data_IF_187725885744
#
_entry.id   IF_187725885744
#
_cell.length_a   1.000
_cell.length_b   1.000
_cell.length_c   1.000
_cell.angle_alpha   90.00
_cell.angle_beta   90.00
_cell.angle_gamma   90.00
#
_symmetry.space_group_name_H-M   'P 1'
#
loop_
_entity.id
_entity.type
_entity.pdbx_description
1 polymer ?
#
# COMPACT_ATOMS: atom_id res chain seq x y z
N UNK A 1 -1.36 -20.97 6.09
CA UNK A 1 -0.68 -20.63 6.64
C UNK A 1 0.53 -20.70 6.26
N UNK A 2 1.75 -19.69 6.23
CA UNK A 2 2.95 -19.03 5.79
C UNK A 2 3.85 -20.67 6.00
N UNK A 3 4.75 -20.57 4.66
CA UNK A 3 5.70 -21.45 5.07
C UNK A 3 7.02 -20.89 6.29
N UNK A 4 7.84 -21.34 6.35
CA UNK A 4 9.01 -21.10 7.04
C UNK A 4 9.71 -20.12 6.26
N UNK A 5 10.31 -20.57 4.64
CA UNK A 5 10.81 -19.00 3.95
C UNK A 5 10.19 -18.15 4.05
N UNK A 6 8.45 -18.51 3.54
CA UNK A 6 7.88 -17.36 3.50
C UNK A 6 7.57 -16.70 4.84
N UNK A 7 7.55 -16.81 5.94
CA UNK A 7 8.02 -16.33 7.20
C UNK A 7 9.31 -15.33 7.46
N UNK A 8 10.13 -16.03 6.54
CA UNK A 8 11.86 -15.01 7.20
C UNK A 8 11.54 -14.26 5.91
N UNK A 9 11.10 -14.36 4.39
CA UNK A 9 11.06 -13.19 3.39
C UNK A 9 10.13 -11.98 4.33
N UNK A 10 8.69 -12.20 4.79
CA UNK A 10 8.05 -11.41 5.06
C UNK A 10 8.51 -10.53 6.59
N UNK A 11 9.76 -10.99 7.45
CA UNK A 11 10.20 -10.21 8.56
C UNK A 11 11.44 -9.49 7.73
N UNK A 12 12.19 -9.83 7.11
CA UNK A 12 13.32 -9.58 5.98
C UNK A 12 12.74 -8.25 5.61
N UNK A 13 11.57 -8.39 5.08
CA UNK A 13 11.03 -7.23 4.13
C UNK A 13 10.76 -6.40 5.05
N UNK A 14 9.97 -6.48 6.07
CA UNK A 14 9.65 -5.83 7.15
C UNK A 14 10.84 -4.82 7.96
N UNK A 15 11.61 -5.89 7.98
CA UNK A 15 12.75 -5.11 8.57
C UNK A 15 13.36 -3.81 7.69
N UNK A 16 13.31 -4.53 6.21
CA UNK A 16 13.78 -3.03 5.57
C UNK A 16 12.89 -1.79 5.73
N UNK A 17 11.30 -2.42 5.53
CA UNK A 17 10.41 -1.36 5.51
C UNK A 17 10.91 -0.39 7.04
N UNK A 18 10.70 -1.07 8.24
CA UNK A 18 11.31 -0.12 9.03
C UNK A 18 12.70 0.76 9.03
N UNK A 19 13.30 0.03 8.55
CA UNK A 19 14.76 0.66 8.39
C UNK A 19 14.83 1.63 7.19
N UNK A 20 13.62 2.11 6.57
CA UNK A 20 13.95 3.20 5.66
C UNK A 20 12.99 4.08 6.50
N UNK A 21 11.98 4.03 7.39
CA UNK A 21 10.66 4.80 7.96
C UNK A 21 11.54 4.80 9.21
N UNK A 22 13.00 4.61 9.24
CA UNK A 22 13.60 5.71 10.74
C UNK A 22 13.91 7.15 10.52
N UNK A 23 13.80 7.00 9.24
CA UNK A 23 13.73 8.38 7.92
C UNK A 23 12.68 9.18 8.19
N UNK A 24 13.12 10.78 8.43
CA UNK A 24 11.92 10.86 8.22
C UNK A 24 10.83 11.06 6.42
N UNK A 25 10.60 10.26 6.55
CA UNK A 25 9.21 10.00 5.55
C UNK A 25 7.69 10.77 5.63
N UNK A 26 7.57 10.80 4.36
CA UNK A 26 6.18 11.45 4.94
C UNK A 26 5.02 9.92 4.98
N UNK A 27 5.04 9.00 4.42
CA UNK A 27 4.39 8.02 4.92
C UNK A 27 4.60 7.37 6.13
N UNK A 28 5.63 7.29 6.75
CA UNK A 28 6.18 7.56 8.04
C UNK A 28 5.05 7.97 9.35
N UNK A 29 4.57 9.33 8.66
CA UNK A 29 4.10 10.39 10.16
C UNK A 29 2.38 9.81 9.90
N UNK A 30 1.95 8.95 9.01
CA UNK A 30 0.37 8.59 9.24
C UNK A 30 0.42 7.19 9.25
N UNK A 31 -1.00 6.64 10.52
CA UNK A 31 -0.95 5.04 10.40
C UNK A 31 -2.24 4.94 9.53
N UNK A 32 -2.53 6.08 8.36
CA UNK A 32 -4.17 5.89 7.78
C UNK A 32 -3.66 4.78 7.09
N UNK A 33 -4.75 3.49 6.44
CA UNK A 33 -4.18 2.62 6.05
C UNK A 33 -4.24 2.80 4.20
N UNK A 34 -5.29 3.79 3.82
CA UNK A 34 -5.09 4.15 2.44
C UNK A 34 -3.73 4.90 2.26
N UNK A 35 -3.06 5.57 3.14
CA UNK A 35 -1.76 6.15 2.53
C UNK A 35 -0.48 5.06 2.64
N UNK A 36 -0.45 4.27 3.84
CA UNK A 36 0.03 3.46 3.69
C UNK A 36 -0.10 2.16 2.79
N UNK A 37 -1.02 2.00 2.04
CA UNK A 37 -1.14 1.29 1.28
C UNK A 37 -0.54 2.13 0.14
N UNK A 38 -0.79 3.27 -0.41
CA UNK A 38 -0.47 3.86 -1.48
C UNK A 38 1.42 3.89 -1.97
N UNK A 39 1.64 4.25 -0.44
CA UNK A 39 3.39 3.92 -0.34
C UNK A 39 3.54 2.69 -0.33
N UNK A 40 2.84 1.75 -0.20
CA UNK A 40 3.62 0.00 -0.71
C UNK A 40 4.07 -0.10 -1.96
N UNK A 41 2.73 0.27 -2.28
CA UNK A 41 2.50 -0.37 -3.62
C UNK A 41 3.81 0.94 -5.05
N UNK A 42 3.88 2.00 -4.49
CA UNK A 42 4.75 2.92 -4.90
C UNK A 42 6.59 2.72 -4.79
N UNK A 43 6.32 2.07 -3.85
CA UNK A 43 7.87 1.35 -3.22
C UNK A 43 8.30 0.31 -3.90
N UNK A 44 7.30 -0.62 -4.50
CA UNK A 44 7.59 -1.85 -5.35
C UNK A 44 7.92 -1.36 -6.65
N UNK A 45 9.41 -1.80 -7.06
CA UNK A 45 10.46 -1.60 -7.88
C UNK A 45 10.54 0.13 -8.30
N UNK A 46 10.38 0.58 -6.89
CA UNK A 46 10.60 2.23 -6.82
C UNK A 46 11.60 2.70 -5.99
N UNK A 47 12.61 3.48 -6.53
CA UNK A 47 13.34 3.73 -4.92
C UNK A 47 12.51 4.98 -4.41
N UNK A 48 13.17 4.99 -3.32
CA UNK A 48 12.68 5.82 -1.85
C UNK A 48 12.65 7.13 -2.38
N UNK A 49 14.02 7.64 -2.68
CA UNK A 49 13.77 9.42 -2.90
C UNK A 49 13.14 9.45 -3.86
N UNK A 50 12.76 8.60 -5.40
CA UNK A 50 11.69 8.84 -6.56
C UNK A 50 10.62 9.18 -5.99
N UNK A 51 10.01 8.16 -4.96
CA UNK A 51 8.59 7.74 -4.27
C UNK A 51 8.08 8.71 -3.94
N UNK A 52 8.66 9.54 -2.90
CA UNK A 52 8.67 10.65 -1.77
C UNK A 52 8.00 11.57 -2.92
N UNK A 53 8.19 12.47 -3.86
CA UNK A 53 7.47 13.10 -4.61
C UNK A 53 6.05 12.47 -5.40
N UNK A 54 5.97 11.55 -5.67
CA UNK A 54 5.11 10.88 -6.55
C UNK A 54 4.05 10.77 -5.45
N UNK A 55 4.42 10.18 -4.55
CA UNK A 55 3.48 10.22 -3.07
C UNK A 55 2.65 11.23 -3.03
N UNK A 56 3.22 12.51 -2.64
CA UNK A 56 2.83 13.51 -2.16
C UNK A 56 2.22 14.33 -3.46
N UNK A 57 2.15 14.10 -4.44
CA UNK A 57 1.01 14.18 -5.31
C UNK A 57 0.19 13.74 -5.47
N UNK A 58 0.27 12.52 -5.55
CA UNK A 58 -0.80 10.95 -5.64
C UNK A 58 -1.99 11.51 -4.54
N UNK A 59 -1.05 11.70 -3.02
CA UNK A 59 -2.35 11.89 -1.60
C UNK A 59 -2.65 13.55 -2.20
N UNK A 60 -2.00 14.23 -3.04
CA UNK A 60 -2.49 16.07 -2.66
C UNK A 60 -3.83 15.56 -3.45
N UNK A 61 -4.10 14.62 -4.71
CA UNK A 61 -5.03 14.85 -5.81
C UNK A 61 -6.38 13.72 -5.33
N UNK A 62 -5.33 12.57 -4.83
CA UNK A 62 -6.39 11.44 -4.20
C UNK A 62 -6.40 11.25 -2.96
N UNK A 63 -6.72 12.33 -2.15
CA UNK A 63 -6.23 12.16 -0.52
C UNK A 63 -7.36 10.69 0.52
N UNK A 64 -7.88 10.13 -0.75
CA UNK A 64 -9.00 9.71 0.17
C UNK A 64 -9.10 7.89 -0.95
N UNK A 65 -9.75 7.23 -0.15
CA UNK A 65 -10.42 5.67 -1.09
C UNK A 65 -11.19 6.39 -1.82
N UNK A 66 -12.34 7.30 -1.50
CA UNK A 66 -13.47 7.86 -2.54
C UNK A 66 -12.56 8.62 -4.12
N UNK A 67 -11.95 9.59 -3.59
CA UNK A 67 -11.41 10.46 -4.65
C UNK A 67 -10.44 9.34 -5.86
N UNK A 68 -9.83 8.44 -5.02
CA UNK A 68 -9.05 7.56 -6.10
C UNK A 68 -10.04 6.49 -6.71
N UNK A 69 -11.02 5.87 -5.88
CA UNK A 69 -12.21 4.87 -6.65
C UNK A 69 -12.70 6.12 -7.57
N UNK A 70 -13.44 7.40 -7.61
CA UNK A 70 -14.28 7.65 -8.79
C UNK A 70 -13.38 8.33 -10.10
N UNK A 71 -11.34 8.88 -10.08
CA UNK A 71 -10.54 9.15 -10.12
C UNK A 71 -11.28 8.79 -11.93
N UNK A 72 -11.03 9.59 -12.82
CA UNK A 72 -10.39 9.37 -14.77
C UNK A 72 -9.79 8.67 -14.64
N UNK A 73 -9.63 7.86 -15.20
CA UNK A 73 -8.41 6.43 -16.06
C UNK A 73 -7.54 7.92 -15.84
N UNK A 74 -7.54 8.54 -17.00
CA UNK A 74 -6.71 9.14 -17.56
C UNK A 74 -5.59 10.54 -16.59
N UNK A 75 -6.52 10.53 -15.07
CA UNK A 75 -5.93 11.42 -14.53
C UNK A 75 -5.25 10.36 -13.52
N UNK A 76 -5.83 9.22 -13.16
CA UNK A 76 -4.93 8.80 -12.37
C UNK A 76 -3.68 8.05 -12.87
N UNK A 77 -3.87 7.64 -14.29
CA UNK A 77 -2.64 7.14 -15.12
C UNK A 77 -1.50 8.57 -15.27
N UNK A 78 -2.33 9.47 -15.30
CA UNK A 78 -1.12 11.12 -15.29
C UNK A 78 -0.20 11.09 -14.15
N UNK A 79 -0.91 10.91 -13.25
CA UNK A 79 -0.23 10.61 -11.26
C UNK A 79 0.55 9.52 -11.57
N UNK A 80 0.97 8.85 -12.16
CA UNK A 80 1.62 7.36 -12.23
C UNK A 80 3.03 7.74 -12.86
N UNK A 81 2.62 8.12 -13.69
CA UNK A 81 3.46 8.40 -14.89
C UNK A 81 4.73 8.85 -15.21
N UNK A 82 6.00 7.85 -15.18
CA UNK A 82 7.25 7.59 -14.67
C UNK A 82 7.77 6.89 -13.75
N UNK A 83 6.07 6.08 -12.82
CA UNK A 83 6.78 5.21 -12.22
C UNK A 83 6.63 3.21 -12.70
N UNK A 84 5.88 3.47 -14.06
CA UNK A 84 5.97 2.59 -14.78
C UNK A 84 5.14 1.43 -13.97
N UNK A 85 4.85 0.27 -15.05
CA UNK A 85 3.84 -0.77 -14.42
C UNK A 85 2.63 -0.45 -14.26
N UNK A 86 1.55 0.28 -15.08
CA UNK A 86 0.60 0.81 -15.14
C UNK A 86 -0.42 0.02 -14.58
N UNK A 87 -0.47 -1.38 -14.57
CA UNK A 87 -1.61 -1.92 -13.91
C UNK A 87 -1.37 -1.88 -12.33
N UNK A 88 -0.63 -1.44 -11.94
CA UNK A 88 -0.61 -1.71 -10.85
C UNK A 88 -1.74 -0.17 -10.23
N UNK A 89 -1.31 0.91 -10.61
CA UNK A 89 -2.22 1.82 -10.87
C UNK A 89 -3.77 1.74 -10.88
N UNK A 90 -3.99 0.79 -11.78
CA UNK A 90 -5.59 0.22 -12.35
C UNK A 90 -6.03 -0.79 -11.08
N UNK A 91 -5.14 -1.82 -10.75
CA UNK A 91 -5.45 -2.53 -10.16
C UNK A 91 -5.69 -1.57 -8.40
N UNK A 92 -4.86 -1.14 -7.91
CA UNK A 92 -5.46 0.32 -6.65
C UNK A 92 -6.80 0.72 -7.01
N UNK A 93 -7.34 1.36 -8.13
CA UNK A 93 -8.35 2.15 -8.37
C UNK A 93 -9.65 0.68 -8.41
N UNK A 94 -9.46 -0.37 -8.59
CA UNK A 94 -10.11 -0.91 -8.53
C UNK A 94 -10.32 -1.83 -7.40
N UNK A 95 -8.91 -1.90 -6.04
CA UNK A 95 -9.40 -2.03 -4.86
C UNK A 95 -10.35 -1.33 -4.02
N UNK A 96 -9.74 0.05 -4.49
CA UNK A 96 -10.55 1.39 -3.88
C UNK A 96 -11.94 1.55 -4.28
N UNK A 97 -12.25 1.10 -5.07
CA UNK A 97 -13.61 0.89 -5.80
C UNK A 97 -14.02 0.04 -4.70
N UNK A 98 -13.83 -1.38 -4.45
CA UNK A 98 -14.61 -2.29 -3.59
C UNK A 98 -14.60 -1.58 -2.00
N UNK A 99 -13.49 -1.20 -1.73
CA UNK A 99 -13.56 -0.68 -0.17
C UNK A 99 -14.30 0.49 0.18
N UNK A 100 -14.94 1.31 -1.57
CA UNK A 100 -16.00 2.56 -1.29
C UNK A 100 -17.05 2.22 -1.35
N UNK A 101 -17.30 0.79 -1.55
CA UNK A 101 -18.57 -0.09 -2.20
C UNK A 101 -18.79 -0.12 -0.15
N UNK A 102 -17.95 -1.20 0.20
CA UNK A 102 -18.55 -1.18 1.66
C UNK A 102 -18.31 -0.23 2.22
N UNK A 103 -17.47 1.06 2.28
CA UNK A 103 -17.57 1.98 3.20
C UNK A 103 -16.42 1.83 4.19
N UNK A 104 -15.52 1.14 4.47
CA UNK A 104 -14.40 0.96 5.35
C UNK A 104 -13.34 0.48 4.44
N UNK A 105 -12.24 0.12 5.29
CA UNK A 105 -10.77 0.07 4.66
C UNK A 105 -10.95 -1.80 5.34
N UNK A 106 -10.72 -3.08 5.01
CA UNK A 106 -10.48 -4.20 5.58
C UNK A 106 -9.53 -3.79 6.74
N UNK A 107 -10.40 -4.23 7.59
CA UNK A 107 -9.02 -4.02 9.37
C UNK A 107 -8.28 -5.50 9.70
N UNK A 108 -8.05 -6.09 8.80
CA UNK A 108 -7.85 -8.04 8.78
C UNK A 108 -7.05 -8.23 7.96
N UNK A 109 -5.81 -9.15 7.80
CA UNK A 109 -5.03 -9.45 7.00
C UNK A 109 -5.70 -9.97 5.36
N UNK A 110 -6.59 -11.13 5.96
CA UNK A 110 -7.14 -11.85 5.27
C UNK A 110 -8.25 -10.88 4.11
N UNK A 111 -8.80 -9.68 4.68
CA UNK A 111 -9.93 -9.07 3.87
C UNK A 111 -8.93 -7.83 3.03
N UNK A 112 -7.53 -7.61 3.83
CA UNK A 112 -6.57 -6.73 2.49
C UNK A 112 -6.12 -7.37 1.59
N UNK A 113 -5.78 -8.50 1.71
CA UNK A 113 -4.99 -9.80 0.72
C UNK A 113 -6.31 -9.81 -0.21
N UNK A 114 -7.22 -10.03 0.09
CA UNK A 114 -8.36 -10.35 -1.06
C UNK A 114 -8.59 -9.53 -2.26
N UNK A 115 -7.78 -7.83 -1.92
CA UNK A 115 -8.32 -6.69 -2.53
C UNK A 115 -7.36 -7.13 -4.18
N UNK A 116 -8.13 -6.70 -4.94
CA UNK A 116 -7.23 -6.55 -6.27
C UNK A 116 -5.47 -5.75 -6.27
N UNK A 117 -4.91 -6.58 -6.45
CA UNK A 117 -3.34 -6.75 -7.06
C UNK A 117 -2.57 -6.49 -5.83
N UNK A 118 -3.34 -6.80 -4.49
CA UNK A 118 -2.43 -6.71 -3.17
C UNK A 118 -2.20 -8.40 -3.02
N UNK A 119 -0.55 -8.19 -2.88
CA UNK A 119 0.05 -9.87 -2.63
C UNK A 119 0.39 -9.89 -0.62
N UNK A 120 1.04 -10.85 -0.82
CA UNK A 120 1.02 -11.53 1.04
C UNK A 120 1.57 -10.22 1.35
N UNK A 121 3.01 -10.03 1.22
CA UNK A 121 3.79 -8.64 1.89
C UNK A 121 3.31 -7.13 2.04
N UNK A 122 1.94 -6.92 1.40
CA UNK A 122 1.28 -5.55 1.37
C UNK A 122 0.22 -5.73 2.33
N UNK A 123 -0.46 -6.81 2.07
CA UNK A 123 -1.27 -6.82 3.07
C UNK A 123 -0.98 -7.27 4.48
N UNK A 124 0.24 -7.99 4.77
CA UNK A 124 0.54 -7.87 5.79
C UNK A 124 1.49 -7.01 6.30
N UNK A 125 2.42 -6.00 5.61
CA UNK A 125 2.62 -4.44 5.83
C UNK A 125 1.58 -3.61 5.98
N UNK A 126 0.21 -3.55 5.62
CA UNK A 126 -0.36 -2.74 5.80
C UNK A 126 -1.38 -3.37 7.04
N UNK A 127 -1.71 -4.65 7.11
CA UNK A 127 -2.31 -5.08 8.59
C UNK A 127 -0.98 -4.81 9.70
N UNK A 128 -0.24 -4.81 9.58
CA UNK A 128 0.76 -4.59 10.74
C UNK A 128 0.68 -3.23 11.14
N UNK A 129 1.33 -2.42 10.56
CA UNK A 129 1.44 -0.72 10.69
C UNK A 129 0.14 0.04 10.68
N UNK A 130 -0.46 -0.27 9.81
CA UNK A 130 -2.06 0.45 10.45
C UNK A 130 -2.71 -0.22 10.98
N UNK A 131 -3.28 -1.51 11.39
CA UNK A 131 -3.87 -1.73 12.37
C UNK A 131 -3.08 -2.81 13.69
N UNK A 132 -1.90 -2.54 13.26
CA UNK A 132 -1.17 -3.61 14.88
C UNK A 132 -1.77 -4.57 14.94
N UNK A 133 -1.78 -5.12 13.66
CA UNK A 133 -2.06 -6.76 13.50
C UNK A 133 -0.60 -7.37 13.37
N UNK A 134 0.39 -7.89 14.37
CA UNK A 134 1.75 -8.38 14.29
C UNK A 134 1.42 -9.66 13.66
N UNK A 135 0.85 -10.67 14.41
CA UNK A 135 0.78 -11.49 13.89
C UNK A 135 0.25 -12.23 12.16
N UNK A 136 0.23 -11.19 11.84
CA UNK A 136 -0.23 -11.17 10.11
C UNK A 136 1.29 -11.14 9.62
N UNK A 137 2.24 -10.51 10.09
CA UNK A 137 3.56 -10.40 9.57
C UNK A 137 4.52 -11.47 10.00
N UNK A 138 4.35 -12.23 11.15
CA UNK A 138 5.25 -12.99 11.71
C UNK A 138 4.57 -14.52 11.76
N UNK A 139 3.16 -14.57 12.50
CA UNK A 139 3.08 -15.42 12.76
C UNK A 139 2.38 -16.95 11.96
N UNK A 140 2.20 -15.68 10.54
CA UNK A 140 1.85 -16.15 9.20
C UNK A 140 0.60 -17.12 9.54
#
# INVERSE_FOLDING_TARGET
MLSEPEIQLLRSRLLHWFSINKRDLPWRRTSDPYAIWISEVMLQQTRVAAVIRYYERFLARFPDIGSLAQAPEADLLAHWAGLGYYYRARNMQKAAQQVNQVGRFPASYEGIRELPGIGDYTAAAVASIAFDLPHAVVDG
#
